data_IF_830927450387
#
_entry.id   IF_830927450387
#
_cell.length_a   1.000
_cell.length_b   1.000
_cell.length_c   1.000
_cell.angle_alpha   90.00
_cell.angle_beta   90.00
_cell.angle_gamma   90.00
#
_symmetry.space_group_name_H-M   'P 1'
#
loop_
_entity.id
_entity.type
_entity.pdbx_description
1 polymer ?
#
# COMPACT_ATOMS: atom_id res chain seq x y z
N UNK A 1 -3.03 -14.91 -7.40
CA UNK A 1 -2.54 -13.99 -7.73
C UNK A 1 -0.99 -13.80 -7.46
N UNK A 2 -0.31 -13.87 -6.22
CA UNK A 2 0.59 -14.02 -6.11
C UNK A 2 1.53 -14.87 -6.83
N UNK A 3 1.09 -15.50 -6.74
CA UNK A 3 1.65 -17.32 -7.07
C UNK A 3 2.31 -16.78 -8.81
N UNK A 4 1.45 -16.08 -9.66
CA UNK A 4 1.81 -15.94 -10.45
C UNK A 4 2.99 -14.85 -10.97
N UNK A 5 2.52 -14.07 -10.06
CA UNK A 5 3.09 -13.05 -10.00
C UNK A 5 5.16 -13.44 -9.85
N UNK A 6 5.04 -14.54 -8.81
CA UNK A 6 6.25 -15.11 -8.34
C UNK A 6 6.45 -16.11 -9.53
N UNK A 7 6.13 -16.93 -9.90
CA UNK A 7 6.42 -17.53 -10.92
C UNK A 7 6.78 -16.62 -12.32
N UNK A 8 6.22 -15.22 -12.88
CA UNK A 8 6.51 -14.80 -14.07
C UNK A 8 8.18 -13.80 -13.23
N UNK A 9 8.22 -13.65 -11.75
CA UNK A 9 9.73 -12.95 -11.56
C UNK A 9 9.22 -11.57 -10.66
N UNK A 10 8.25 -11.50 -10.92
CA UNK A 10 7.25 -9.89 -10.69
C UNK A 10 7.74 -9.83 -8.98
N UNK A 11 7.42 -10.96 -8.41
CA UNK A 11 7.82 -10.92 -6.50
C UNK A 11 8.65 -11.98 -6.56
N UNK A 12 9.87 -11.71 -6.36
CA UNK A 12 10.93 -12.54 -5.97
C UNK A 12 10.82 -12.84 -4.45
N UNK A 13 10.59 -11.72 -3.66
CA UNK A 13 10.93 -11.35 -2.04
C UNK A 13 9.96 -12.27 -1.42
N UNK A 14 9.93 -13.10 -0.43
CA UNK A 14 8.86 -13.74 0.10
C UNK A 14 8.24 -12.88 1.12
N UNK A 15 9.14 -12.31 1.74
CA UNK A 15 8.69 -11.29 2.59
C UNK A 15 7.56 -10.24 1.66
N UNK A 16 7.80 -9.76 0.36
CA UNK A 16 6.99 -9.00 -0.09
C UNK A 16 5.92 -10.06 -0.25
N UNK A 17 5.67 -11.12 -1.04
CA UNK A 17 4.49 -11.93 -1.23
C UNK A 17 3.62 -11.92 0.36
N UNK A 18 4.29 -12.56 1.36
CA UNK A 18 3.80 -12.18 2.78
C UNK A 18 2.71 -11.80 2.89
N UNK A 19 3.45 -10.28 2.79
CA UNK A 19 2.69 -8.70 2.88
C UNK A 19 1.64 -8.45 1.73
N UNK A 20 1.88 -8.99 0.63
CA UNK A 20 0.48 -9.21 -0.57
C UNK A 20 -0.77 -10.36 -0.11
N UNK A 21 -0.22 -11.49 0.36
CA UNK A 21 -1.26 -12.46 0.90
C UNK A 21 -2.06 -12.19 1.75
N UNK A 22 -1.38 -11.18 2.90
CA UNK A 22 -2.15 -10.50 3.81
C UNK A 22 -2.75 -9.48 3.70
N UNK A 23 -3.08 -8.29 2.66
CA UNK A 23 -3.77 -7.68 2.14
C UNK A 23 -4.89 -8.10 0.96
N UNK A 24 -6.06 -8.30 1.21
CA UNK A 24 -6.90 -8.71 0.23
C UNK A 24 -7.21 -7.17 -0.64
N UNK A 25 -6.74 -7.93 -1.56
CA UNK A 25 -6.84 -6.68 -2.94
C UNK A 25 -8.03 -5.90 -3.21
N UNK A 26 -8.83 -6.87 -3.31
CA UNK A 26 -10.51 -6.80 -3.45
C UNK A 26 -10.96 -5.49 -2.78
N UNK A 27 -10.26 -5.41 -1.51
CA UNK A 27 -10.88 -4.02 -1.01
C UNK A 27 -10.52 -2.45 -1.18
N UNK A 28 -9.15 -2.34 -1.97
CA UNK A 28 -8.94 -1.86 -2.67
C UNK A 28 -9.35 -1.29 -4.12
N UNK A 29 -9.95 -2.47 -4.87
CA UNK A 29 -10.66 -2.18 -6.09
C UNK A 29 -12.30 -1.85 -6.02
N UNK A 30 -12.65 -0.35 -6.99
CA UNK A 30 -13.20 0.43 -7.19
C UNK A 30 -14.08 -1.12 -8.23
N UNK A 31 -15.41 -1.39 -7.87
CA UNK A 31 -16.04 -2.44 -8.99
C UNK A 31 -15.82 -1.79 -10.76
N UNK A 32 -14.41 -3.23 -11.16
CA UNK A 32 -14.36 -3.34 -12.37
C UNK A 32 -13.22 -2.99 -13.01
N UNK A 33 -11.98 -2.24 -12.09
CA UNK A 33 -10.70 -1.97 -12.35
C UNK A 33 -9.77 -3.04 -12.38
N UNK A 34 -8.89 -2.95 -12.79
CA UNK A 34 -7.74 -4.00 -12.78
C UNK A 34 -6.29 -2.77 -12.57
N UNK A 35 -5.96 -3.49 -11.19
CA UNK A 35 -4.30 -2.81 -11.08
C UNK A 35 -3.81 -3.51 -10.92
N UNK A 36 -2.16 -3.17 -11.69
CA UNK A 36 -0.95 -4.17 -11.63
C UNK A 36 -0.40 -3.95 -10.40
N UNK A 37 0.24 -5.39 -9.95
CA UNK A 37 1.37 -5.13 -8.99
C UNK A 37 2.80 -4.44 -9.43
N UNK A 38 3.30 -3.79 -8.93
CA UNK A 38 4.55 -2.89 -9.10
C UNK A 38 5.91 -3.50 -8.56
N UNK A 39 7.15 -3.55 -8.70
CA UNK A 39 8.34 -3.83 -7.97
C UNK A 39 8.51 -3.92 -6.96
N UNK A 40 8.70 -4.66 -5.71
CA UNK A 40 8.92 -4.42 -4.11
C UNK A 40 10.20 -4.35 -3.50
N UNK A 41 11.06 -4.82 -4.24
CA UNK A 41 11.75 -5.74 -4.22
C UNK A 41 13.33 -5.62 -3.04
N UNK A 42 13.99 -4.24 -3.80
CA UNK A 42 15.56 -4.64 -2.87
C UNK A 42 15.84 -3.43 -2.33
N UNK A 43 14.70 -2.40 -1.64
CA UNK A 43 15.33 -1.04 -0.91
C UNK A 43 14.17 -0.81 0.07
N UNK A 44 13.43 -1.80 0.17
CA UNK A 44 13.01 -1.69 1.76
C UNK A 44 12.93 -2.29 2.51
N UNK A 45 13.23 -1.86 3.85
CA UNK A 45 13.61 -2.87 5.38
C UNK A 45 13.23 -2.05 6.60
N UNK A 46 12.55 -3.29 7.46
CA UNK A 46 12.18 -2.86 8.57
C UNK A 46 12.30 -1.36 9.32
N UNK A 47 11.72 -0.48 9.57
CA UNK A 47 12.42 1.01 10.14
C UNK A 47 12.10 1.73 9.39
N UNK A 48 12.06 1.82 7.85
CA UNK A 48 12.21 2.61 6.87
C UNK A 48 11.19 3.25 6.93
N UNK A 49 11.31 4.88 6.48
CA UNK A 49 10.28 5.67 6.32
C UNK A 49 9.89 5.67 4.14
N UNK A 50 9.04 5.03 4.24
CA UNK A 50 8.28 5.77 2.47
C UNK A 50 7.46 6.72 2.21
N UNK A 51 7.60 7.24 1.02
CA UNK A 51 6.46 8.02 0.15
C UNK A 51 5.85 7.51 -1.03
N UNK A 52 4.74 7.29 -0.84
CA UNK A 52 3.86 6.64 -1.89
C UNK A 52 3.15 7.83 -2.81
N UNK A 53 3.98 8.20 -3.66
CA UNK A 53 2.96 9.22 -4.51
C UNK A 53 2.57 9.04 -5.73
N UNK A 54 1.33 9.14 -5.25
CA UNK A 54 -0.09 8.50 -6.49
C UNK A 54 -0.63 6.98 -5.97
N UNK A 55 -0.64 7.17 -4.60
CA UNK A 55 -0.80 5.91 -4.13
C UNK A 55 -2.22 5.55 -4.40
N UNK A 56 -3.24 5.88 -4.64
CA UNK A 56 -4.56 5.75 -5.26
C UNK A 56 -5.37 5.54 -3.85
N UNK A 57 -5.79 4.35 -4.55
CA UNK A 57 -6.78 3.39 -2.97
C UNK A 57 -6.27 2.96 -2.20
N UNK A 58 -4.77 3.40 -1.96
CA UNK A 58 -3.53 3.05 -0.89
C UNK A 58 -3.52 1.36 -0.12
N UNK A 59 -3.49 0.94 -1.59
CA UNK A 59 -3.08 -0.83 -1.82
C UNK A 59 -1.26 -1.08 -1.19
N UNK A 60 -0.61 -0.57 -2.37
CA UNK A 60 1.17 -0.49 -2.23
C UNK A 60 1.32 0.21 -0.66
N UNK A 61 0.68 1.47 -0.33
CA UNK A 61 0.56 2.00 1.10
C UNK A 61 0.63 1.11 1.84
N UNK A 62 -0.07 0.30 2.07
CA UNK A 62 -0.75 -0.97 3.11
C UNK A 62 0.42 -1.67 3.10
N UNK A 63 0.45 -2.38 1.76
CA UNK A 63 2.17 -2.82 1.60
C UNK A 63 3.25 -2.66 2.57
N UNK A 64 3.12 -1.19 2.02
CA UNK A 64 4.24 -0.28 2.62
C UNK A 64 4.84 -1.01 3.97
N UNK A 65 3.17 -0.19 4.56
CA UNK A 65 3.27 -0.01 6.15
C UNK A 65 3.59 -1.30 6.84
N UNK A 66 3.10 -2.22 6.26
CA UNK A 66 3.23 -3.76 6.89
C UNK A 66 4.98 -4.14 6.56
N UNK A 67 5.48 -3.73 5.36
CA UNK A 67 7.19 -4.08 5.39
C UNK A 67 7.65 -3.31 6.25
N UNK A 68 7.75 -2.11 6.03
CA UNK A 68 8.41 -1.46 7.03
C UNK A 68 8.27 -1.67 8.54
N UNK A 69 6.93 -2.36 9.03
CA UNK A 69 6.98 -2.63 10.29
C UNK A 69 6.36 -1.55 11.54
N UNK A 70 6.17 -1.90 12.64
CA UNK A 70 6.22 -0.68 13.80
C UNK A 70 6.91 0.40 13.92
N UNK A 71 7.97 0.32 13.57
CA UNK A 71 9.41 1.39 13.82
C UNK A 71 9.71 2.07 12.59
N UNK A 72 8.85 1.95 11.08
CA UNK A 72 8.73 2.40 10.13
C UNK A 72 7.89 3.10 9.80
N UNK A 73 7.47 4.09 8.65
CA UNK A 73 6.83 5.28 8.13
C UNK A 73 6.15 4.68 7.02
N UNK A 74 5.14 4.62 6.56
CA UNK A 74 4.64 4.59 5.18
C UNK A 74 3.06 5.51 5.41
N UNK A 75 3.58 6.53 4.24
CA UNK A 75 3.27 8.12 3.76
C UNK A 75 2.41 7.62 2.13
N UNK A 76 1.18 7.62 2.03
CA UNK A 76 0.36 7.90 0.80
C UNK A 76 0.21 9.16 0.45
N UNK A 77 0.44 9.43 -0.83
CA UNK A 77 -0.08 10.84 -1.17
C UNK A 77 -0.97 10.56 -2.39
N UNK A 78 -2.19 11.67 -2.55
CA UNK A 78 -3.30 11.16 -3.34
C UNK A 78 -3.68 12.67 -3.47
N UNK A 79 -3.79 13.05 -5.31
CA UNK A 79 -4.28 14.13 -5.54
C UNK A 79 -5.98 14.36 -5.45
N UNK A 80 -6.59 12.59 -6.09
CA UNK A 80 -7.69 12.81 -5.96
C UNK A 80 -8.68 12.86 -4.96
N UNK A 81 -9.30 13.31 -4.31
CA UNK A 81 -10.13 13.77 -2.82
C UNK A 81 -10.86 12.12 -3.01
N UNK A 82 -11.51 11.57 -3.38
CA UNK A 82 -12.46 10.43 -3.44
C UNK A 82 -11.44 9.03 -3.30
N UNK A 83 -10.30 8.68 -4.26
CA UNK A 83 -9.41 7.99 -4.06
C UNK A 83 -8.61 8.26 -2.40
N UNK A 84 -8.60 9.01 -2.32
CA UNK A 84 -8.23 9.87 -0.84
C UNK A 84 -9.21 8.87 0.20
N UNK A 85 -10.09 9.34 0.30
CA UNK A 85 -11.31 8.72 0.90
C UNK A 85 -11.34 7.66 0.85
N UNK A 86 -11.49 6.76 -0.50
CA UNK A 86 -11.49 5.38 -0.17
C UNK A 86 -10.30 4.80 0.33
N UNK A 87 -8.99 5.43 0.11
CA UNK A 87 -7.66 4.37 0.67
C UNK A 87 -7.95 4.32 2.19
N UNK A 88 -8.44 5.89 3.01
CA UNK A 88 -8.40 5.29 4.43
C UNK A 88 -9.31 4.49 5.20
N UNK A 89 -10.61 4.48 4.13
CA UNK A 89 -11.79 3.25 4.56
C UNK A 89 -11.17 2.26 3.81
N UNK A 90 -10.44 1.87 3.10
CA UNK A 90 -9.87 0.56 2.28
C UNK A 90 -8.77 -0.22 3.74
N UNK A 91 -7.71 0.53 4.15
CA UNK A 91 -6.47 0.46 4.77
C UNK A 91 -7.50 -0.16 6.18
N UNK A 92 -8.14 0.77 7.03
CA UNK A 92 -9.48 0.36 8.31
C UNK A 92 -9.37 -0.95 7.97
N UNK A 93 -10.26 -1.24 6.88
CA UNK A 93 -10.74 -2.90 6.30
C UNK A 93 -9.80 -4.15 6.52
N UNK A 94 -8.33 -3.53 5.76
CA UNK A 94 -6.93 -4.72 5.63
C UNK A 94 -6.31 -5.23 7.02
N UNK A 95 -5.30 -5.49 6.95
CA UNK A 95 -4.70 -6.14 8.18
C UNK A 95 -3.68 -4.99 8.10
N UNK A 96 -3.50 -3.95 7.20
CA UNK A 96 -2.99 -2.13 7.25
C UNK A 96 -3.83 -1.51 8.80
N UNK A 97 -4.54 -2.01 8.91
CA UNK A 97 -5.90 -1.04 9.66
C UNK A 97 -4.87 -0.83 11.57
N UNK A 98 -4.02 -1.73 11.96
CA UNK A 98 -2.99 -1.27 13.35
C UNK A 98 -1.84 -0.59 13.02
N UNK A 99 -1.71 -0.53 11.66
CA UNK A 99 -0.22 0.50 11.42
C UNK A 99 -0.82 1.90 11.32
N UNK A 100 -1.79 1.99 10.45
CA UNK A 100 -3.13 3.34 10.86
C UNK A 100 -3.19 4.02 12.02
N UNK A 101 -3.60 3.27 12.98
CA UNK A 101 -3.71 3.21 14.26
C UNK A 101 -2.50 3.37 15.20
N UNK A 102 -1.74 3.06 15.03
CA UNK A 102 -0.06 3.48 15.88
C UNK A 102 0.38 4.59 15.11
N UNK A 103 0.35 4.71 13.80
CA UNK A 103 1.63 6.22 13.00
C UNK A 103 2.45 5.68 12.10
N UNK A 104 2.58 4.45 12.18
CA UNK A 104 3.30 3.58 11.44
C UNK A 104 2.90 3.42 9.74
N UNK A 105 1.59 4.10 9.55
CA UNK A 105 1.12 4.27 8.14
C UNK A 105 0.62 5.42 8.75
N UNK A 106 0.85 6.68 8.28
CA UNK A 106 -0.11 8.22 7.68
C UNK A 106 -1.00 7.87 6.44
N UNK A 107 -1.52 7.28 6.21
CA UNK A 107 -2.44 7.61 5.01
C UNK A 107 -3.01 8.84 4.64
N UNK A 108 -2.43 9.81 3.64
CA UNK A 108 -3.29 10.59 2.87
C UNK A 108 -2.94 11.72 3.10
N UNK A 109 -2.08 12.54 2.41
CA UNK A 109 -2.25 13.90 2.14
C UNK A 109 -2.72 14.41 0.72
N UNK A 110 -4.04 14.76 0.90
CA UNK A 110 -4.61 15.47 -0.98
C UNK A 110 -4.01 16.53 -1.06
N UNK A 111 -3.09 16.72 -2.06
CA UNK A 111 -2.58 17.81 -2.02
C UNK A 111 -3.24 18.20 -3.49
N UNK A 112 -4.23 18.79 -3.56
CA UNK A 112 -4.86 19.79 -4.63
C UNK A 112 -4.14 20.45 -4.97
N UNK A 113 -3.22 20.08 -6.01
CA UNK A 113 -2.17 20.59 -7.32
C UNK A 113 -3.31 21.45 -7.79
N UNK A 114 -3.79 22.86 -7.06
CA UNK A 114 -4.34 24.04 -7.70
C UNK A 114 -3.28 24.85 -8.11
N UNK A 115 -2.34 24.84 -8.94
CA UNK A 115 -1.25 25.77 -9.73
C UNK A 115 -1.75 25.85 -11.31
#
# INVERSE_FOLDING_TARGET
MVDNLQRYGVIISRKVAEVMETIDRALFVPSGGGLQPYFLEKNLQPGMGVLDVGSGTGYLTACFALMVGPEGRAIGVEHIPELGSFSIENIKKSAAAQPLKDGSLSAIISVDLKH
#
